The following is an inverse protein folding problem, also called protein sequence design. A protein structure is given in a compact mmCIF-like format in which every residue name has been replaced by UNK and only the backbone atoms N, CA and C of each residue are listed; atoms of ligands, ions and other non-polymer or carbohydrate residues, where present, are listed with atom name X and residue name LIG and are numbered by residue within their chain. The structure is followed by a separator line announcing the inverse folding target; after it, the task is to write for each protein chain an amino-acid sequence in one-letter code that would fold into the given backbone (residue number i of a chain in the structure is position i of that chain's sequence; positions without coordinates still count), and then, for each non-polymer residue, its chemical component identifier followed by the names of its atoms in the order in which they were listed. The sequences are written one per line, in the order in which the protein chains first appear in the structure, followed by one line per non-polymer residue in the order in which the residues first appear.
data_IF_093105032394
#
_entry.id   IF_093105032394
#
_cell.length_a   1.000
_cell.length_b   1.000
_cell.length_c   1.000
_cell.angle_alpha   90.00
_cell.angle_beta   90.00
_cell.angle_gamma   90.00
#
_symmetry.space_group_name_H-M   'P 1'
#
loop_
_entity.id
_entity.type
_entity.pdbx_description
1 polymer ?
#
# COMPACT_ATOMS: atom_id res chain seq x y z
N UNK A 1 -6.67 5.48 -66.85
CA UNK A 1 -7.30 3.67 -66.51
C UNK A 1 -6.53 3.54 -64.80
N UNK A 2 -7.85 4.66 -64.13
CA UNK A 2 -8.07 4.34 -62.87
C UNK A 2 -8.87 3.05 -62.16
N UNK A 3 -7.86 2.52 -61.39
CA UNK A 3 -8.00 0.71 -60.87
C UNK A 3 -9.05 1.43 -59.42
N UNK A 4 -9.94 0.67 -59.77
CA UNK A 4 -11.35 0.93 -58.81
C UNK A 4 -11.19 0.04 -57.61
N UNK A 5 -10.92 1.18 -56.63
CA UNK A 5 -11.41 1.21 -55.45
C UNK A 5 -10.84 0.13 -54.55
N UNK A 6 -10.13 0.00 -54.14
CA UNK A 6 -9.65 -1.12 -53.12
C UNK A 6 -10.74 -0.21 -51.92
N UNK A 7 -11.66 -1.36 -51.11
CA UNK A 7 -11.97 -0.56 -50.16
C UNK A 7 -11.09 -0.62 -49.09
N UNK A 8 -11.32 1.15 -48.34
CA UNK A 8 -10.89 1.25 -47.37
C UNK A 8 -10.41 0.15 -46.05
N UNK A 9 -9.41 0.13 -46.47
CA UNK A 9 -8.83 -0.79 -44.84
C UNK A 9 -9.66 -0.08 -43.65
N UNK A 10 -10.87 -0.71 -42.50
CA UNK A 10 -10.94 0.05 -41.21
C UNK A 10 -9.51 0.61 -40.44
N UNK A 11 -9.18 1.62 -39.71
CA UNK A 11 -8.60 2.13 -39.58
C UNK A 11 -7.73 1.22 -38.17
N UNK A 12 -6.92 1.14 -38.23
CA UNK A 12 -6.39 -0.62 -37.57
C UNK A 12 -7.11 -0.67 -36.37
N UNK A 13 -7.57 0.40 -35.06
CA UNK A 13 -7.37 0.57 -34.06
C UNK A 13 -9.06 1.71 -33.43
N UNK A 14 -10.90 0.81 -33.59
CA UNK A 14 -11.49 1.65 -32.86
C UNK A 14 -11.90 1.70 -31.37
N UNK A 15 -10.24 1.01 -30.88
CA UNK A 15 -11.15 0.05 -29.94
C UNK A 15 -11.90 -0.42 -29.28
N UNK A 16 -12.51 -1.38 -30.54
CA UNK A 16 -13.42 -3.02 -29.83
C UNK A 16 -12.24 -3.79 -30.42
N UNK A 17 -12.56 -5.17 -29.05
CA UNK A 17 -12.26 -6.02 -29.48
C UNK A 17 -12.94 -7.63 -30.72
N UNK A 18 -12.38 -7.91 -31.64
CA UNK A 18 -12.84 -8.97 -32.53
C UNK A 18 -13.13 -10.25 -31.98
N UNK A 19 -14.07 -10.82 -32.47
CA UNK A 19 -14.48 -11.73 -32.57
C UNK A 19 -13.92 -12.84 -33.53
N UNK A 20 -13.87 -12.22 -34.39
CA UNK A 20 -13.60 -12.60 -35.95
C UNK A 20 -12.28 -11.65 -36.81
N UNK A 21 -11.50 -12.92 -37.09
CA UNK A 21 -9.99 -12.09 -38.32
C UNK A 21 -10.23 -12.54 -39.53
N UNK A 22 -9.98 -11.19 -40.71
CA UNK A 22 -10.08 -11.71 -42.18
C UNK A 22 -9.21 -12.74 -42.40
N UNK A 23 -8.63 -13.34 -41.64
CA UNK A 23 -6.90 -14.21 -42.04
C UNK A 23 -6.65 -15.42 -41.23
N UNK A 24 -7.91 -15.71 -40.13
CA UNK A 24 -7.08 -16.78 -39.72
C UNK A 24 -8.55 -17.10 -39.32
N UNK A 25 -8.34 -19.09 -39.71
CA UNK A 25 -9.48 -19.89 -38.90
C UNK A 25 -9.46 -20.63 -37.20
N UNK A 26 -7.46 -20.21 -37.12
CA UNK A 26 -7.12 -20.98 -36.22
C UNK A 26 -6.29 -20.29 -35.26
N UNK A 27 -6.78 -19.00 -34.82
CA UNK A 27 -5.89 -18.59 -33.36
C UNK A 27 -7.47 -18.30 -32.62
N UNK A 28 -7.29 -18.64 -31.09
CA UNK A 28 -8.30 -18.43 -30.25
C UNK A 28 -7.93 -16.75 -30.06
N UNK A 29 -8.51 -15.62 -30.03
CA UNK A 29 -8.80 -14.20 -30.02
C UNK A 29 -8.08 -14.50 -28.23
N UNK A 30 -6.89 -13.73 -28.08
CA UNK A 30 -6.53 -13.40 -26.70
C UNK A 30 -7.72 -13.33 -25.39
N UNK A 31 -7.15 -13.61 -24.60
CA UNK A 31 -8.14 -13.39 -23.45
C UNK A 31 -8.51 -11.82 -23.29
N UNK A 32 -9.64 -11.08 -23.00
CA UNK A 32 -9.67 -9.79 -22.72
C UNK A 32 -9.78 -9.61 -21.11
N UNK A 33 -9.08 -8.74 -20.58
CA UNK A 33 -9.23 -8.76 -19.40
C UNK A 33 -9.94 -7.35 -18.74
N UNK A 34 -10.93 -7.47 -17.78
CA UNK A 34 -11.80 -6.51 -17.58
C UNK A 34 -11.79 -6.21 -16.06
N UNK A 35 -11.76 -5.08 -14.97
CA UNK A 35 -12.08 -4.88 -13.54
C UNK A 35 -13.66 -5.58 -13.32
N UNK A 36 -13.41 -6.42 -11.86
CA UNK A 36 -14.78 -6.51 -11.98
C UNK A 36 -15.57 -5.12 -11.52
N UNK A 37 -15.31 -4.59 -11.04
CA UNK A 37 -15.83 -3.19 -10.87
C UNK A 37 -15.66 -2.12 -11.72
N UNK A 38 -14.65 -1.93 -12.75
CA UNK A 38 -15.31 -0.79 -13.31
C UNK A 38 -16.21 -0.30 -14.01
N UNK A 39 -16.65 0.91 -14.24
CA UNK A 39 -17.45 1.51 -14.73
C UNK A 39 -17.08 1.27 -16.48
N UNK A 40 -16.14 1.10 -16.85
CA UNK A 40 -16.16 1.08 -18.22
C UNK A 40 -16.61 0.04 -18.93
N UNK A 41 -17.52 -0.32 -19.72
CA UNK A 41 -17.87 -1.50 -20.70
C UNK A 41 -17.12 -1.64 -21.68
N UNK A 42 -16.68 -2.95 -21.86
CA UNK A 42 -15.93 -3.74 -22.63
C UNK A 42 -16.36 -3.77 -24.57
N UNK A 43 -15.94 -3.17 -25.31
CA UNK A 43 -16.13 -3.15 -26.40
C UNK A 43 -15.82 -4.22 -27.31
N UNK A 44 -16.86 -5.17 -27.94
CA UNK A 44 -16.96 -6.48 -28.87
C UNK A 44 -17.06 -5.94 -29.78
N UNK A 45 -16.60 -6.62 -30.90
CA UNK A 45 -17.45 -6.53 -32.41
C UNK A 45 -17.06 -8.08 -33.71
N UNK A 46 -17.95 -7.76 -34.34
CA UNK A 46 -18.26 -8.90 -34.94
C UNK A 46 -16.82 -8.51 -36.63
N UNK A 47 -16.07 -8.86 -36.30
CA UNK A 47 -15.31 -8.80 -38.17
C UNK A 47 -15.16 -9.64 -38.79
N UNK A 48 -15.90 -10.17 -39.65
CA UNK A 48 -15.61 -11.01 -40.72
C UNK A 48 -16.62 -10.51 -41.96
N UNK A 49 -16.86 -11.67 -42.83
CA UNK A 49 -17.11 -10.83 -44.44
C UNK A 49 -18.01 -9.92 -44.36
N UNK A 50 -18.09 -8.27 -45.10
CA UNK A 50 -19.14 -7.24 -44.95
C UNK A 50 -20.28 -7.78 -45.29
N UNK A 51 -20.68 -9.10 -45.82
CA UNK A 51 -22.04 -9.47 -46.04
C UNK A 51 -22.62 -10.28 -44.99
N UNK A 52 -21.71 -10.72 -44.06
CA UNK A 52 -21.78 -11.82 -42.90
C UNK A 52 -23.23 -10.66 -42.06
N UNK A 53 -24.47 -11.37 -41.31
CA UNK A 53 -25.10 -10.33 -40.36
C UNK A 53 -25.15 -11.40 -39.00
N UNK A 54 -24.73 -10.59 -38.16
CA UNK A 54 -24.72 -10.68 -36.98
C UNK A 54 -26.23 -11.35 -36.39
N UNK A 55 -26.54 -12.19 -35.81
CA UNK A 55 -27.95 -12.75 -35.42
C UNK A 55 -28.02 -12.63 -34.36
N UNK A 56 -27.25 -12.90 -33.01
CA UNK A 56 -27.41 -12.46 -31.80
C UNK A 56 -25.63 -13.00 -30.93
N UNK A 57 -25.72 -12.05 -29.98
CA UNK A 57 -24.93 -12.21 -29.32
C UNK A 57 -25.14 -12.58 -27.50
N UNK A 58 -24.34 -13.23 -26.91
CA UNK A 58 -24.30 -13.77 -25.71
C UNK A 58 -23.89 -13.70 -24.86
N UNK A 59 -23.84 -13.95 -23.67
CA UNK A 59 -22.77 -14.04 -22.56
C UNK A 59 -22.49 -15.34 -21.75
N UNK A 60 -21.84 -16.09 -21.48
CA UNK A 60 -22.20 -17.82 -21.05
C UNK A 60 -22.17 -17.11 -19.26
N UNK A 61 -23.53 -17.60 -18.46
CA UNK A 61 -23.14 -17.75 -17.23
C UNK A 61 -23.89 -16.74 -16.87
N UNK A 62 -24.11 -16.22 -15.60
CA UNK A 62 -24.71 -15.09 -14.80
C UNK A 62 -23.27 -14.06 -14.08
N UNK A 63 -22.96 -12.69 -14.52
CA UNK A 63 -22.49 -12.12 -14.24
C UNK A 63 -22.39 -10.50 -15.33
N UNK A 64 -21.55 -10.74 -15.94
CA UNK A 64 -21.47 -9.78 -17.23
C UNK A 64 -22.99 -9.52 -17.77
N UNK A 65 -22.75 -8.06 -18.32
CA UNK A 65 -24.22 -7.49 -18.88
C UNK A 65 -23.96 -7.00 -20.38
N UNK A 66 -24.91 -7.13 -20.97
CA UNK A 66 -24.43 -5.95 -22.29
C UNK A 66 -25.10 -4.52 -22.14
N UNK A 67 -24.49 -3.51 -22.89
CA UNK A 67 -24.69 -2.01 -22.26
C UNK A 67 -25.92 -1.79 -24.14
N UNK A 68 -26.74 -1.25 -24.12
CA UNK A 68 -27.46 -1.42 -25.05
C UNK A 68 -28.71 0.25 -24.89
N UNK A 69 -27.99 0.78 -25.44
CA UNK A 69 -29.03 2.25 -25.52
C UNK A 69 -29.07 2.94 -24.38
N UNK A 70 -28.17 2.92 -22.87
CA UNK A 70 -27.85 2.82 -21.88
C UNK A 70 -28.74 2.16 -21.14
N UNK A 71 -28.97 0.72 -21.41
CA UNK A 71 -29.81 0.15 -20.70
C UNK A 71 -28.96 -1.66 -20.69
N UNK A 72 -29.08 -1.98 -19.63
CA UNK A 72 -28.45 -3.56 -19.17
C UNK A 72 -29.43 -4.65 -19.98
N UNK A 73 -28.73 -5.47 -20.92
CA UNK A 73 -29.45 -6.39 -21.50
C UNK A 73 -28.91 -8.32 -21.83
N UNK A 74 -29.53 -8.64 -21.53
CA UNK A 74 -28.71 -10.17 -21.23
C UNK A 74 -28.30 -10.75 -22.92
N UNK A 75 -29.20 -10.00 -24.07
CA UNK A 75 -28.92 -10.47 -25.31
C UNK A 75 -28.95 -9.42 -26.01
N UNK A 76 -28.55 -9.12 -27.25
CA UNK A 76 -28.14 -8.08 -28.04
C UNK A 76 -28.62 -9.31 -29.50
N UNK A 77 -29.39 -8.47 -30.48
CA UNK A 77 -29.53 -9.09 -32.02
C UNK A 77 -29.32 -7.98 -32.96
N UNK A 78 -28.87 -8.23 -34.51
CA UNK A 78 -28.32 -7.55 -35.19
C UNK A 78 -27.53 -6.48 -35.14
N UNK A 79 -26.77 -6.33 -33.80
CA UNK A 79 -25.97 -5.34 -34.27
C UNK A 79 -24.60 -5.83 -34.45
N UNK A 80 -23.57 -5.33 -34.95
CA UNK A 80 -22.22 -5.63 -35.99
C UNK A 80 -21.15 -5.56 -33.98
N UNK A 81 -22.07 -4.51 -33.16
CA UNK A 81 -20.73 -4.76 -32.45
C UNK A 81 -22.06 -4.54 -31.00
N UNK A 82 -21.15 -4.95 -29.52
CA UNK A 82 -21.71 -5.03 -28.41
C UNK A 82 -20.69 -4.63 -27.26
N UNK A 83 -21.08 -3.39 -25.90
CA UNK A 83 -20.60 -3.17 -25.32
C UNK A 83 -20.90 -4.07 -24.02
N UNK A 84 -19.89 -4.66 -22.84
CA UNK A 84 -20.21 -5.73 -21.47
C UNK A 84 -19.68 -4.55 -20.67
N UNK A 85 -20.56 -5.07 -19.74
CA UNK A 85 -19.90 -4.45 -18.38
C UNK A 85 -19.99 -5.51 -17.28
N UNK A 86 -18.59 -5.46 -16.64
CA UNK A 86 -18.37 -6.31 -15.96
C UNK A 86 -19.24 -7.09 -14.61
N UNK A 87 -19.35 -6.21 -13.99
CA UNK A 87 -20.88 -6.52 -12.85
C UNK A 87 -20.11 -7.18 -11.49
N UNK A 88 -19.20 -6.83 -11.72
CA UNK A 88 -18.28 -7.73 -10.15
C UNK A 88 -18.21 -8.90 -9.86
N UNK A 89 -18.62 -9.97 -10.51
CA UNK A 89 -18.35 -11.32 -10.84
C UNK A 89 -16.94 -12.00 -11.01
N UNK A 90 -16.10 -12.02 -10.66
CA UNK A 90 -14.60 -12.44 -10.69
C UNK A 90 -15.09 -13.66 -11.20
N UNK A 91 -14.43 -14.15 -12.66
CA UNK A 91 -14.90 -15.39 -13.44
C UNK A 91 -13.85 -15.72 -14.85
N UNK A 92 -14.33 -16.31 -15.35
CA UNK A 92 -14.02 -16.37 -16.83
C UNK A 92 -15.53 -16.55 -17.89
N UNK A 93 -15.58 -15.41 -18.48
CA UNK A 93 -17.40 -15.50 -19.26
C UNK A 93 -16.85 -15.48 -21.03
N UNK A 94 -17.74 -16.45 -21.89
CA UNK A 94 -17.56 -16.47 -23.28
C UNK A 94 -18.25 -15.50 -23.78
N UNK A 95 -18.00 -14.53 -24.53
CA UNK A 95 -18.63 -13.61 -25.28
C UNK A 95 -19.19 -14.23 -26.80
N UNK A 96 -19.87 -14.73 -27.10
CA UNK A 96 -20.43 -15.13 -28.49
C UNK A 96 -21.05 -14.47 -28.99
N UNK A 97 -20.81 -14.23 -30.59
CA UNK A 97 -21.42 -14.10 -31.63
C UNK A 97 -21.73 -15.41 -32.53
N UNK A 98 -23.31 -14.82 -33.03
CA UNK A 98 -23.83 -15.70 -33.41
C UNK A 98 -24.25 -15.10 -35.05
N UNK A 99 -23.89 -15.77 -36.02
CA UNK A 99 -24.03 -14.79 -37.62
C UNK A 99 -23.98 -16.23 -38.48
N UNK A 100 -24.93 -15.47 -39.32
CA UNK A 100 -25.29 -15.57 -41.18
C UNK A 100 -24.02 -15.17 -41.89
N UNK A 101 -23.28 -16.18 -42.32
CA UNK A 101 -22.39 -15.81 -43.08
C UNK A 101 -22.83 -15.82 -44.44
N UNK A 102 -21.65 -14.72 -45.28
CA UNK A 102 -22.20 -14.13 -46.72
C UNK A 102 -22.40 -15.58 -47.67
N UNK A 103 -21.75 -16.97 -47.18
CA UNK A 103 -22.39 -18.15 -47.65
C UNK A 103 -23.43 -18.76 -47.45
N UNK A 104 -24.19 -18.16 -46.63
CA UNK A 104 -25.85 -19.02 -46.20
C UNK A 104 -25.10 -19.81 -44.82
N UNK A 105 -24.25 -19.78 -44.09
CA UNK A 105 -23.95 -20.75 -43.17
C UNK A 105 -24.03 -19.93 -41.74
N UNK A 106 -24.79 -20.54 -41.28
CA UNK A 106 -24.56 -20.22 -39.70
C UNK A 106 -23.32 -20.83 -38.57
N UNK A 107 -22.65 -19.45 -38.26
CA UNK A 107 -21.93 -20.27 -37.55
C UNK A 107 -22.10 -19.22 -35.97
N UNK A 108 -21.04 -20.17 -35.02
CA UNK A 108 -21.21 -18.89 -33.70
C UNK A 108 -19.63 -19.70 -33.36
N UNK A 109 -18.91 -17.94 -32.90
CA UNK A 109 -17.55 -17.64 -32.51
C UNK A 109 -17.66 -17.21 -31.26
N UNK A 110 -16.70 -17.25 -30.36
CA UNK A 110 -16.37 -16.76 -29.13
C UNK A 110 -15.43 -16.74 -28.76
N UNK A 111 -14.91 -15.34 -27.63
CA UNK A 111 -13.77 -14.96 -27.05
C UNK A 111 -13.79 -14.86 -25.58
N UNK A 112 -12.85 -14.93 -25.22
CA UNK A 112 -13.13 -15.24 -23.57
C UNK A 112 -13.20 -13.08 -22.77
N UNK A 113 -14.09 -12.74 -22.07
CA UNK A 113 -13.67 -12.35 -20.88
C UNK A 113 -13.35 -12.41 -19.88
N UNK A 114 -11.97 -12.33 -18.76
CA UNK A 114 -12.19 -12.40 -18.09
C UNK A 114 -12.37 -11.28 -16.78
N UNK A 115 -13.40 -11.24 -16.23
CA UNK A 115 -13.10 -10.45 -14.82
C UNK A 115 -12.39 -10.72 -13.94
N UNK A 116 -11.91 -9.62 -13.43
CA UNK A 116 -10.73 -9.84 -12.69
C UNK A 116 -10.49 -8.97 -11.42
N UNK A 117 -9.82 -9.01 -10.60
CA UNK A 117 -9.36 -8.43 -9.14
C UNK A 117 -7.94 -8.35 -9.38
N UNK A 118 -7.08 -6.86 -8.87
CA UNK A 118 -6.12 -6.95 -8.75
C UNK A 118 -6.14 -6.16 -7.13
N UNK A 119 -4.92 -6.39 -6.18
CA UNK A 119 -4.59 -5.85 -5.13
C UNK A 119 -3.75 -5.17 -4.88
N UNK A 120 -3.35 -4.19 -4.16
CA UNK A 120 -2.19 -3.13 -4.25
C UNK A 120 -2.61 -2.73 -3.29
N UNK A 121 -1.27 -2.67 -2.46
CA UNK A 121 -1.83 -2.10 -1.12
C UNK A 121 -0.46 -1.06 -0.53
N UNK A 122 -0.28 -0.05 -1.20
CA UNK A 122 1.15 0.93 -0.22
C UNK A 122 1.05 0.73 0.92
N UNK A 123 -0.15 0.81 1.68
CA UNK A 123 -0.09 0.98 3.26
C UNK A 123 -1.23 -0.17 3.45
N UNK A 124 -0.88 -1.39 4.16
CA UNK A 124 -1.04 -2.96 4.22
C UNK A 124 -1.03 -2.80 5.32
N UNK A 125 0.00 -3.37 6.27
CA UNK A 125 0.40 -3.57 7.80
C UNK A 125 1.99 -4.20 7.37
N UNK A 126 2.58 -3.38 7.88
CA UNK A 126 4.01 -3.69 7.73
C UNK A 126 4.06 -5.50 8.29
N UNK A 127 4.46 -6.26 7.46
CA UNK A 127 4.96 -7.64 7.79
C UNK A 127 6.51 -7.87 7.16
N UNK A 128 7.05 -8.74 8.07
CA UNK A 128 8.28 -9.28 7.62
C UNK A 128 7.97 -10.84 6.63
N UNK A 129 7.62 -10.55 5.65
CA UNK A 129 7.40 -12.20 5.06
C UNK A 129 9.03 -13.05 4.97
N UNK A 130 8.70 -14.42 5.90
CA UNK A 130 9.73 -14.90 6.17
C UNK A 130 11.13 -14.32 6.31
N UNK A 131 11.53 -13.45 5.14
CA UNK A 131 13.05 -13.76 5.26
C UNK A 131 13.63 -11.71 5.76
N UNK A 132 12.51 -11.35 6.25
CA UNK A 132 12.81 -10.19 7.15
C UNK A 132 12.67 -8.81 6.02
N UNK A 133 12.24 -8.85 4.58
CA UNK A 133 11.77 -7.48 3.87
C UNK A 133 11.16 -7.03 3.98
N UNK A 134 10.38 -5.88 3.90
CA UNK A 134 10.15 -4.90 3.70
C UNK A 134 8.75 -5.59 2.35
N UNK A 135 7.69 -4.63 3.14
CA UNK A 135 6.42 -5.54 1.42
C UNK A 135 5.85 -4.14 1.24
N UNK A 136 5.83 -3.52 0.30
CA UNK A 136 5.92 -2.06 -0.56
C UNK A 136 5.61 -1.01 0.16
N UNK A 137 6.88 -1.23 0.69
CA UNK A 137 7.50 0.15 1.75
C UNK A 137 7.32 1.85 1.04
N UNK A 138 6.62 2.94 1.50
CA UNK A 138 7.07 3.90 1.18
C UNK A 138 8.60 4.49 0.59
N UNK A 139 9.60 3.61 0.97
CA UNK A 139 10.87 3.79 0.87
C UNK A 139 11.45 2.32 1.55
N UNK A 140 12.81 2.43 1.09
CA UNK A 140 13.88 1.93 1.57
C UNK A 140 15.44 2.47 1.26
N UNK A 141 16.79 2.09 2.19
CA UNK A 141 17.94 2.41 1.73
C UNK A 141 18.81 1.94 0.47
N UNK A 142 19.51 2.36 0.47
CA UNK A 142 20.51 2.23 -0.27
C UNK A 142 21.30 0.86 0.06
N UNK A 143 21.38 -0.23 -1.05
CA UNK A 143 22.07 -1.65 -0.56
C UNK A 143 21.04 -2.57 0.20
N UNK A 144 19.63 -2.30 0.41
CA UNK A 144 18.45 -2.99 1.02
C UNK A 144 17.88 -3.19 -0.12
N UNK A 145 17.25 -4.34 0.36
CA UNK A 145 15.80 -5.27 -0.33
C UNK A 145 14.55 -4.80 0.21
N UNK A 146 13.79 -4.47 -0.57
CA UNK A 146 12.26 -4.16 -0.37
C UNK A 146 11.36 -5.21 -1.82
N UNK A 147 10.49 -6.07 -0.88
CA UNK A 147 9.68 -6.82 -1.90
C UNK A 147 8.13 -5.72 -2.52
N UNK A 148 8.05 -5.93 -3.41
CA UNK A 148 6.97 -5.04 -3.73
C UNK A 148 6.01 -6.18 -4.56
N UNK A 149 4.52 -6.54 -3.60
CA UNK A 149 3.55 -7.42 -4.24
C UNK A 149 2.23 -6.66 -4.67
N UNK A 150 1.84 -7.52 -5.45
CA UNK A 150 0.36 -7.19 -6.38
C UNK A 150 -0.47 -8.61 -6.28
N UNK A 151 -1.34 -9.02 -5.95
CA UNK A 151 -2.43 -9.87 -5.86
C UNK A 151 -3.18 -9.61 -6.65
N UNK A 152 -3.64 -10.79 -7.34
CA UNK A 152 -3.98 -10.96 -8.65
C UNK A 152 -5.35 -11.75 -8.35
N UNK A 153 -6.18 -11.38 -8.93
CA UNK A 153 -7.37 -12.59 -9.00
C UNK A 153 -6.68 -14.58 -10.27
N UNK A 154 -7.19 -15.19 -9.84
CA UNK A 154 -6.90 -16.69 -10.14
C UNK A 154 -6.94 -17.06 -11.95
N UNK A 155 -7.30 -16.17 -11.98
CA UNK A 155 -7.67 -16.49 -13.95
C UNK A 155 -6.73 -15.21 -14.43
N UNK A 156 -6.16 -14.19 -13.83
CA UNK A 156 -5.40 -13.64 -14.36
C UNK A 156 -3.84 -14.51 -15.33
N UNK A 157 -3.50 -14.64 -16.63
CA UNK A 157 -2.59 -15.25 -16.80
C UNK A 157 -1.33 -14.79 -16.35
N UNK A 158 -0.60 -15.57 -15.83
CA UNK A 158 1.23 -14.63 -15.42
C UNK A 158 1.63 -14.56 -16.81
N UNK A 159 1.50 -15.19 -17.95
CA UNK A 159 2.73 -14.58 -19.28
C UNK A 159 1.42 -13.21 -19.50
N UNK A 160 0.91 -12.80 -19.09
CA UNK A 160 -0.09 -11.29 -19.54
C UNK A 160 0.44 -10.27 -18.23
N UNK A 161 1.08 -10.30 -17.11
CA UNK A 161 1.71 -9.91 -16.43
C UNK A 161 2.86 -9.24 -17.09
N UNK A 162 2.90 -7.65 -17.17
CA UNK A 162 3.97 -7.21 -17.12
C UNK A 162 4.81 -5.58 -16.17
N UNK A 163 5.95 -6.23 -15.21
CA UNK A 163 6.65 -5.65 -15.07
C UNK A 163 7.48 -3.96 -15.16
N UNK A 164 7.22 -2.85 -14.99
CA UNK A 164 8.21 -1.89 -15.22
C UNK A 164 8.68 -0.95 -14.43
N UNK A 165 9.78 -0.83 -14.07
CA UNK A 165 10.43 0.01 -12.72
C UNK A 165 10.63 0.87 -13.66
N UNK A 166 10.73 1.87 -13.54
CA UNK A 166 10.71 3.27 -13.19
C UNK A 166 11.83 4.26 -12.57
N UNK A 167 12.64 4.80 -13.02
CA UNK A 167 14.08 5.55 -12.67
C UNK A 167 14.81 4.43 -12.38
N UNK A 168 16.07 5.21 -11.72
CA UNK A 168 16.97 4.34 -11.66
C UNK A 168 17.73 4.05 -10.44
N UNK A 169 16.75 5.03 -9.01
CA UNK A 169 17.02 4.76 -7.88
C UNK A 169 17.55 3.29 -7.11
N UNK A 170 16.27 2.57 -7.69
CA UNK A 170 16.44 0.80 -7.43
C UNK A 170 17.19 0.04 -8.67
N UNK A 171 17.46 -1.42 -8.27
CA UNK A 171 17.63 -2.44 -9.34
C UNK A 171 16.87 -3.33 -9.18
N UNK A 172 16.85 -4.18 -9.80
CA UNK A 172 16.27 -5.70 -9.53
C UNK A 172 17.19 -6.36 -8.48
N UNK A 173 16.77 -7.18 -7.96
CA UNK A 173 17.26 -8.02 -7.24
C UNK A 173 17.31 -9.42 -7.76
N UNK A 174 18.16 -9.81 -8.14
CA UNK A 174 18.82 -11.26 -8.96
C UNK A 174 17.97 -10.74 -10.57
N UNK A 175 17.80 -11.78 -11.03
CA UNK A 175 16.91 -12.08 -12.52
C UNK A 175 16.24 -11.15 -12.48
N UNK A 176 15.88 -9.64 -13.77
CA UNK A 176 15.03 -9.49 -14.07
C UNK A 176 13.28 -9.94 -14.22
N UNK A 177 12.21 -10.15 -13.32
CA UNK A 177 11.19 -10.30 -13.44
C UNK A 177 10.34 -9.77 -14.52
N UNK A 178 10.22 -9.68 -15.86
CA UNK A 178 9.36 -8.47 -16.45
C UNK A 178 8.00 -9.20 -16.75
N UNK A 179 7.94 -10.73 -16.19
CA UNK A 179 6.70 -11.40 -16.81
C UNK A 179 6.06 -12.29 -15.12
N UNK A 180 5.10 -12.39 -15.21
CA UNK A 180 4.32 -13.23 -14.35
C UNK A 180 3.78 -12.77 -12.57
N UNK A 181 3.18 -13.47 -12.11
CA UNK A 181 2.30 -13.16 -11.04
C UNK A 181 3.50 -13.12 -9.80
N UNK A 182 2.66 -12.31 -8.42
CA UNK A 182 3.33 -12.66 -7.29
C UNK A 182 3.95 -11.19 -7.11
N UNK A 183 4.85 -11.66 -6.36
CA UNK A 183 6.19 -10.42 -5.82
C UNK A 183 7.21 -10.37 -6.81
N UNK A 184 8.48 -9.23 -6.58
CA UNK A 184 9.21 -8.58 -7.21
C UNK A 184 10.39 -8.05 -6.43
N UNK A 185 11.16 -8.47 -6.13
CA UNK A 185 12.60 -7.62 -5.24
C UNK A 185 13.47 -6.81 -5.79
N UNK A 186 13.70 -5.97 -5.45
CA UNK A 186 14.30 -4.90 -6.01
C UNK A 186 15.11 -4.58 -4.27
N UNK A 187 16.51 -3.70 -5.23
CA UNK A 187 17.67 -3.43 -4.22
C UNK A 187 17.80 -1.95 -4.89
N UNK A 188 18.05 -0.95 -3.34
CA UNK A 188 18.53 0.55 -3.17
C UNK A 188 19.87 0.53 -4.13
N UNK A 189 19.53 1.48 -5.29
CA UNK A 189 21.02 1.57 -5.60
C UNK A 189 21.56 2.73 -5.99
N UNK A 190 20.49 3.94 -5.77
CA UNK A 190 20.97 5.43 -5.25
C UNK A 190 20.18 6.08 -5.06
N UNK A 191 20.44 7.08 -4.12
CA UNK A 191 19.29 8.18 -3.45
C UNK A 191 18.29 8.57 -4.57
N UNK A 192 17.15 8.87 -4.39
CA UNK A 192 16.58 9.01 -5.56
C UNK A 192 14.77 8.54 -5.06
N UNK A 193 13.70 8.69 -6.13
CA UNK A 193 12.87 8.40 -5.98
C UNK A 193 12.24 7.27 -7.17
N UNK A 194 11.58 6.34 -6.55
CA UNK A 194 10.96 5.49 -8.18
C UNK A 194 9.90 5.14 -7.99
N UNK A 195 9.73 4.25 -9.25
CA UNK A 195 8.16 3.44 -8.79
C UNK A 195 7.85 2.17 -9.81
N UNK A 196 7.14 1.36 -9.11
CA UNK A 196 6.50 -0.06 -9.86
C UNK A 196 5.32 -0.02 -10.74
N UNK A 197 5.34 0.31 -11.42
CA UNK A 197 3.95 -0.31 -12.31
C UNK A 197 3.84 -1.81 -12.91
N UNK A 198 2.40 -2.48 -13.06
CA UNK A 198 1.99 -3.70 -14.10
C UNK A 198 0.84 -3.02 -15.29
N UNK A 199 1.62 -3.74 -16.47
CA UNK A 199 0.37 -3.61 -17.35
C UNK A 199 0.09 -5.01 -17.14
N UNK A 200 -1.53 -5.29 -17.58
CA UNK A 200 -2.38 -6.75 -17.99
C UNK A 200 -2.23 -6.60 -19.34
N UNK A 201 -1.64 -7.17 -20.13
CA UNK A 201 -2.19 -7.13 -21.37
C UNK A 201 -3.34 -7.70 -21.93
N UNK A 202 -3.78 -7.22 -22.93
CA UNK A 202 -5.28 -7.43 -23.13
C UNK A 202 -6.20 -6.70 -22.14
N UNK A 203 -5.61 -6.12 -21.05
CA UNK A 203 -6.94 -5.14 -20.31
C UNK A 203 -7.26 -3.89 -21.16
N UNK A 204 -8.32 -4.07 -20.69
CA UNK A 204 -9.67 -2.79 -21.36
C UNK A 204 -9.83 -2.37 -20.21
N UNK A 205 -9.39 -0.74 -20.55
CA UNK A 205 -9.47 0.03 -19.88
C UNK A 205 -8.86 0.08 -18.10
N UNK A 206 -7.83 -0.82 -18.11
CA UNK A 206 -7.55 -1.63 -16.87
C UNK A 206 -6.57 0.13 -16.58
N UNK A 207 -6.60 1.26 -15.35
CA UNK A 207 -5.33 1.31 -15.33
C UNK A 207 -4.04 0.83 -14.69
N UNK A 208 -2.95 0.95 -15.31
CA UNK A 208 -1.47 0.38 -14.62
C UNK A 208 -1.70 0.99 -13.08
N UNK A 209 -1.84 -0.29 -12.62
CA UNK A 209 -1.45 0.34 -11.13
C UNK A 209 -0.33 0.25 -10.77
N UNK A 210 0.43 1.29 -9.63
CA UNK A 210 1.40 1.96 -9.31
C UNK A 210 1.72 1.73 -8.27
N UNK A 211 2.89 1.28 -7.54
CA UNK A 211 3.97 1.91 -6.03
C UNK A 211 4.87 2.74 -5.95
N UNK A 212 4.96 4.04 -6.24
CA UNK A 212 6.07 5.01 -5.70
C UNK A 212 6.83 4.40 -4.59
N UNK A 213 7.89 4.90 -4.68
CA UNK A 213 8.90 4.83 -3.50
C UNK A 213 10.06 5.41 -3.35
N UNK A 214 10.47 6.11 -2.38
CA UNK A 214 12.02 6.93 -2.73
C UNK A 214 13.02 5.49 -1.67
N UNK A 215 14.50 5.86 -1.92
CA UNK A 215 15.43 5.22 -1.94
C UNK A 215 16.41 6.49 -1.18
N UNK A 216 16.70 5.87 0.28
CA UNK A 216 17.28 6.82 0.70
C UNK A 216 18.92 6.53 0.91
N UNK A 217 20.11 7.66 1.12
CA UNK A 217 21.03 7.56 1.62
C UNK A 217 21.12 7.17 2.72
N UNK A 218 22.14 5.98 3.01
CA UNK A 218 22.56 5.35 3.81
C UNK A 218 23.34 6.55 5.22
N UNK A 219 22.56 6.81 6.04
CA UNK A 219 22.70 8.02 7.17
C UNK A 219 23.09 7.05 8.55
N UNK A 220 24.27 7.36 9.17
CA UNK A 220 24.63 6.85 10.14
C UNK A 220 23.56 6.65 11.07
N UNK A 221 23.47 5.37 12.45
CA UNK A 221 22.47 5.33 13.04
C UNK A 221 22.71 6.39 14.34
N UNK A 222 20.89 6.87 14.64
CA UNK A 222 21.06 7.57 15.20
C UNK A 222 21.15 6.89 16.42
N UNK A 223 21.75 7.77 17.79
CA UNK A 223 22.21 7.21 18.74
C UNK A 223 21.08 7.58 20.08
N UNK A 224 20.70 6.03 20.61
CA UNK A 224 19.53 6.31 21.47
C UNK A 224 20.36 5.80 23.20
N UNK A 225 19.96 6.75 24.07
CA UNK A 225 20.70 6.73 25.39
C UNK A 225 19.57 6.73 26.14
N UNK A 226 20.27 5.25 26.71
CA UNK A 226 18.71 4.66 27.74
C UNK A 226 19.01 4.94 29.09
N UNK A 227 17.87 5.34 29.40
CA UNK A 227 17.52 5.13 31.04
C UNK A 227 16.77 4.36 31.52
N UNK A 228 17.09 3.53 32.57
CA UNK A 228 16.96 2.30 33.22
C UNK A 228 16.64 2.60 34.88
N UNK A 229 15.42 2.49 35.23
CA UNK A 229 15.16 2.85 36.35
C UNK A 229 15.03 1.43 37.34
N UNK A 230 15.86 2.14 38.15
CA UNK A 230 15.88 0.31 39.30
C UNK A 230 14.90 1.07 40.83
N UNK A 231 14.54 -0.43 41.09
CA UNK A 231 13.70 -0.07 41.97
C UNK A 231 14.64 -0.04 43.67
N UNK A 232 14.07 0.15 44.47
CA UNK A 232 14.44 -0.23 45.58
C UNK A 232 15.28 -0.91 46.17
N UNK A 233 14.96 -2.17 45.47
CA UNK A 233 15.99 -3.13 45.65
C UNK A 233 16.96 -3.52 44.67
N UNK A 234 17.35 -2.39 43.86
CA UNK A 234 18.07 -2.49 42.74
C UNK A 234 17.53 -3.05 41.48
N UNK A 235 16.28 -3.56 41.44
CA UNK A 235 15.65 -4.28 40.70
C UNK A 235 15.52 -3.45 39.05
N UNK A 236 16.16 -3.72 38.28
CA UNK A 236 15.96 -3.28 36.62
C UNK A 236 14.42 -3.05 36.46
N UNK A 237 13.82 -2.02 36.21
CA UNK A 237 12.34 -1.98 35.39
C UNK A 237 12.49 -2.86 33.83
N UNK A 238 13.50 -3.16 32.89
CA UNK A 238 13.47 -3.51 32.10
C UNK A 238 15.03 -4.56 31.44
N UNK A 239 15.20 -5.59 31.65
CA UNK A 239 15.89 -5.95 30.75
C UNK A 239 17.16 -5.22 29.72
N UNK A 240 18.37 -5.52 29.56
CA UNK A 240 19.37 -4.48 28.49
C UNK A 240 18.94 -5.26 27.22
N UNK A 241 18.47 -6.70 27.33
CA UNK A 241 18.03 -7.78 26.24
C UNK A 241 16.95 -6.88 25.63
N UNK A 242 15.56 -7.34 26.14
CA UNK A 242 14.39 -7.04 25.74
C UNK A 242 14.91 -4.75 25.40
N UNK A 243 15.64 -4.38 26.10
CA UNK A 243 15.76 -2.51 25.19
C UNK A 243 16.41 -2.64 23.92
N UNK A 244 17.64 -3.60 23.75
CA UNK A 244 17.69 -3.98 22.25
C UNK A 244 16.70 -5.18 21.52
N UNK A 245 16.14 -5.30 21.83
CA UNK A 245 14.50 -5.88 20.92
C UNK A 245 14.15 -4.78 20.35
N UNK A 246 13.69 -3.64 21.31
CA UNK A 246 12.56 -2.85 21.51
C UNK A 246 13.55 -2.12 19.91
N UNK A 247 14.88 -1.07 20.33
CA UNK A 247 15.47 -0.51 19.60
C UNK A 247 15.88 -0.99 18.26
N UNK A 248 16.15 -2.39 18.16
CA UNK A 248 16.27 -3.01 16.98
C UNK A 248 14.97 -3.16 16.06
N UNK A 249 13.70 -3.66 16.86
CA UNK A 249 12.63 -3.52 15.90
C UNK A 249 12.39 -2.44 15.77
N UNK A 250 12.35 -0.53 16.04
CA UNK A 250 12.41 0.75 15.87
C UNK A 250 13.45 1.05 14.61
N UNK A 251 14.77 0.63 14.70
CA UNK A 251 15.49 0.72 13.67
C UNK A 251 14.87 -0.35 12.35
N UNK A 252 14.11 -1.54 12.40
CA UNK A 252 13.73 -2.08 11.22
C UNK A 252 12.66 -1.47 10.33
N UNK A 253 11.62 -0.92 11.57
CA UNK A 253 10.31 0.16 10.87
C UNK A 253 10.93 1.42 10.14
N UNK A 254 12.35 2.15 10.85
CA UNK A 254 12.50 3.04 10.33
C UNK A 254 12.84 2.94 8.94
N UNK A 255 13.63 2.18 8.45
CA UNK A 255 14.07 1.39 7.31
C UNK A 255 13.37 2.15 6.01
N UNK A 256 12.25 2.33 6.17
CA UNK A 256 10.83 2.62 5.78
C UNK A 256 11.11 3.99 5.15
N UNK A 257 12.08 4.81 5.48
CA UNK A 257 12.35 6.33 5.86
C UNK A 257 13.65 7.23 5.78
N UNK A 258 14.26 5.48 5.29
CA UNK A 258 15.70 5.59 5.70
C UNK A 258 16.87 6.10 7.31
N UNK A 259 16.06 5.58 8.23
CA UNK A 259 16.70 6.25 9.79
C UNK A 259 16.95 5.01 10.15
N UNK A 260 18.12 4.76 11.06
CA UNK A 260 18.25 4.07 11.77
C UNK A 260 18.73 4.03 13.12
N UNK A 261 18.56 3.34 14.34
CA UNK A 261 18.85 3.87 15.64
C UNK A 261 19.79 2.60 16.09
N UNK A 262 20.61 3.33 17.12
CA UNK A 262 21.46 2.17 17.96
C UNK A 262 21.77 2.62 19.36
N UNK A 263 22.09 1.55 20.19
CA UNK A 263 21.80 1.55 21.55
C UNK A 263 23.64 2.69 21.82
N UNK A 264 23.80 3.39 22.16
CA UNK A 264 24.79 4.27 22.15
C UNK A 264 25.12 4.38 23.87
N UNK A 265 24.50 4.68 24.91
CA UNK A 265 24.35 4.74 26.25
C UNK A 265 23.89 3.65 27.42
N UNK A 266 23.66 3.14 28.50
CA UNK A 266 22.48 3.18 29.20
C UNK A 266 23.34 3.70 30.74
N UNK A 267 22.21 4.09 31.55
CA UNK A 267 22.56 4.79 32.72
C UNK A 267 21.18 4.28 33.22
N UNK A 268 21.62 2.99 34.66
CA UNK A 268 21.18 2.25 35.49
C UNK A 268 20.70 3.62 36.38
N UNK A 269 19.13 3.86 36.91
CA UNK A 269 18.66 5.10 37.45
C UNK A 269 18.54 4.66 39.02
N UNK A 270 19.09 4.65 40.05
CA UNK A 270 19.40 3.94 41.60
C UNK A 270 18.46 4.82 42.28
N UNK A 271 17.75 6.23 41.83
CA UNK A 271 17.34 7.34 42.64
C UNK A 271 15.87 6.93 43.02
N UNK A 272 16.03 6.59 44.86
CA UNK A 272 14.64 5.84 45.47
C UNK A 272 13.53 6.91 45.30
N UNK A 273 13.55 8.51 45.27
CA UNK A 273 13.19 9.27 45.53
C UNK A 273 12.03 9.34 44.62
N UNK A 274 11.84 8.42 43.70
CA UNK A 274 11.50 9.02 41.97
C UNK A 274 10.13 7.73 42.44
N UNK A 275 10.24 6.72 43.41
CA UNK A 275 9.53 5.88 43.52
C UNK A 275 8.30 6.36 44.62
N UNK A 276 9.08 7.47 45.73
CA UNK A 276 7.96 7.81 46.93
C UNK A 276 6.52 8.73 46.19
N UNK A 277 6.41 9.20 44.82
CA UNK A 277 5.49 9.76 44.16
C UNK A 277 4.39 8.59 43.50
N UNK A 278 3.68 7.89 44.44
CA UNK A 278 2.54 7.17 43.68
C UNK A 278 1.80 8.03 42.45
N UNK A 279 1.66 7.97 41.39
CA UNK A 279 1.04 9.01 40.67
C UNK A 279 -0.27 9.05 40.61
N UNK A 280 -1.23 8.32 41.14
CA UNK A 280 -2.19 7.65 41.10
C UNK A 280 -2.97 9.23 41.80
N UNK A 281 -2.79 9.76 42.66
CA UNK A 281 -3.11 10.67 43.72
C UNK A 281 -2.24 12.06 44.33
N UNK A 282 -1.12 12.27 43.44
CA UNK A 282 0.21 13.17 43.64
C UNK A 282 0.00 14.46 42.42
N UNK A 283 -0.23 15.41 43.16
CA UNK A 283 -0.19 16.40 42.17
C UNK A 283 1.34 16.75 41.48
N UNK A 284 2.51 15.71 42.28
CA UNK A 284 4.15 16.29 41.71
C UNK A 284 4.17 15.19 40.98
N UNK A 285 3.70 14.33 40.69
CA UNK A 285 3.86 13.30 39.59
C UNK A 285 4.85 13.87 38.67
N UNK A 286 3.73 14.86 38.03
CA UNK A 286 4.48 15.64 35.88
C UNK A 286 6.25 15.92 36.58
N UNK A 287 6.37 16.45 37.96
CA UNK A 287 7.71 17.17 38.47
C UNK A 287 9.05 15.83 38.66
N UNK A 288 8.21 14.43 38.83
CA UNK A 288 9.22 13.25 39.50
C UNK A 288 9.45 13.20 37.60
N UNK A 289 8.52 13.10 36.83
CA UNK A 289 8.66 12.88 35.00
C UNK A 289 9.91 13.30 34.87
N UNK A 290 9.87 14.33 35.24
CA UNK A 290 10.81 16.34 34.92
C UNK A 290 12.22 15.41 35.38
N UNK A 291 12.47 15.10 36.56
CA UNK A 291 13.63 14.77 37.03
C UNK A 291 14.36 13.80 36.80
N UNK A 292 13.35 12.31 36.44
CA UNK A 292 13.94 11.54 35.60
C UNK A 292 14.37 11.58 34.38
N UNK A 293 13.69 12.54 33.41
CA UNK A 293 14.41 12.80 32.15
C UNK A 293 15.81 13.71 32.27
N UNK A 294 15.73 13.93 33.81
CA UNK A 294 17.35 15.16 34.00
C UNK A 294 18.14 14.25 34.02
N UNK A 295 18.39 12.90 34.30
CA UNK A 295 19.37 12.03 34.48
C UNK A 295 20.36 11.90 33.36
N UNK A 296 19.95 11.87 31.64
CA UNK A 296 20.74 11.99 31.19
C UNK A 296 21.33 13.09 30.61
N UNK A 297 22.26 13.43 30.07
CA UNK A 297 22.54 14.62 29.80
C UNK A 297 23.33 14.32 28.62
N UNK A 298 23.11 14.04 27.27
CA UNK A 298 24.03 14.11 26.05
C UNK A 298 23.53 15.25 25.00
N UNK A 299 24.26 15.38 24.41
CA UNK A 299 24.50 16.70 22.90
C UNK A 299 23.75 15.96 21.77
N UNK A 300 23.76 14.89 22.23
CA UNK A 300 23.53 13.88 20.58
C UNK A 300 22.34 12.83 20.85
N UNK A 301 21.60 12.61 19.70
CA UNK A 301 20.96 10.75 19.99
C UNK A 301 19.31 11.77 20.54
N UNK A 302 18.90 10.69 21.16
CA UNK A 302 17.58 10.36 21.91
C UNK A 302 17.47 10.13 23.02
N UNK A 303 17.19 10.91 23.79
CA UNK A 303 16.89 9.74 25.85
C UNK A 303 15.99 9.18 25.75
N UNK A 304 16.06 8.36 25.79
CA UNK A 304 14.80 7.02 25.82
C UNK A 304 14.76 6.55 27.59
N UNK A 305 13.96 6.85 28.27
CA UNK A 305 14.18 6.41 29.94
C UNK A 305 12.78 5.12 29.73
N UNK A 306 13.15 3.74 30.79
CA UNK A 306 12.04 2.86 30.88
C UNK A 306 11.93 3.12 32.55
N UNK A 307 10.70 2.91 32.90
CA UNK A 307 10.28 2.89 34.11
C UNK A 307 9.43 1.84 34.11
N UNK A 308 8.81 1.65 35.79
CA UNK A 308 7.59 0.59 36.18
C UNK A 308 6.11 1.60 35.47
N UNK A 309 5.16 0.62 34.86
CA UNK A 309 3.92 1.31 34.47
C UNK A 309 3.14 2.15 35.72
N UNK A 310 3.22 1.94 37.07
CA UNK A 310 2.82 2.98 37.72
C UNK A 310 3.67 4.37 37.20
N UNK A 311 4.65 3.98 37.18
CA UNK A 311 5.18 5.67 36.88
C UNK A 311 5.15 6.35 35.46
N UNK A 312 3.98 6.10 34.34
CA UNK A 312 3.63 6.46 33.01
C UNK A 312 1.96 6.43 33.41
N UNK A 313 1.18 7.91 32.60
CA UNK A 313 -0.52 7.78 32.98
C UNK A 313 -0.75 6.76 32.09
N UNK A 314 -1.92 6.20 31.95
CA UNK A 314 -2.86 5.65 31.05
C UNK A 314 -2.65 5.06 29.68
N UNK A 315 -1.50 5.70 29.17
CA UNK A 315 -1.24 5.09 27.56
C UNK A 315 0.60 4.25 27.57
N UNK A 316 0.96 3.76 28.50
CA UNK A 316 2.05 3.18 29.18
C UNK A 316 3.32 4.16 28.09
N UNK A 317 3.23 5.29 26.97
CA UNK A 317 4.24 5.78 26.97
C UNK A 317 3.63 7.62 27.72
N UNK A 318 4.92 8.98 28.04
CA UNK A 318 4.68 9.97 27.82
C UNK A 318 5.93 10.33 27.07
N UNK A 319 5.69 11.49 25.51
CA UNK A 319 6.83 11.99 25.37
C UNK A 319 6.67 13.54 25.72
N UNK A 320 7.43 14.27 26.00
CA UNK A 320 7.40 15.45 25.57
C UNK A 320 9.11 15.68 24.70
N UNK A 321 9.23 15.37 23.35
CA UNK A 321 10.33 15.90 22.57
C UNK A 321 11.30 16.75 22.16
N UNK A 322 10.18 17.41 22.13
CA UNK A 322 10.74 19.00 22.30
C UNK A 322 11.67 20.03 23.36
N UNK A 323 11.38 19.28 24.66
CA UNK A 323 12.51 19.72 25.22
C UNK A 323 12.73 18.83 26.80
N UNK A 324 12.72 17.11 26.33
CA UNK A 324 12.87 16.65 27.90
C UNK A 324 13.31 15.01 27.86
N UNK A 325 13.20 14.62 26.51
CA UNK A 325 13.54 12.92 26.50
C UNK A 325 11.85 12.65 26.32
N UNK A 326 11.71 11.07 25.90
CA UNK A 326 10.96 9.92 26.38
C UNK A 326 10.90 9.02 27.38
N UNK A 327 9.61 8.96 28.61
CA UNK A 327 9.81 7.96 29.08
C UNK A 327 8.21 7.02 28.65
N UNK A 328 8.97 5.61 29.11
CA UNK A 328 7.90 4.57 28.27
C UNK A 328 7.79 3.27 29.59
N UNK A 329 7.05 2.89 29.75
CA UNK A 329 6.77 1.88 30.82
C UNK A 329 7.06 0.84 30.23
N UNK A 330 8.02 -0.03 31.11
CA UNK A 330 8.81 -1.48 30.42
C UNK A 330 8.20 -2.31 30.77
N UNK A 331 7.06 -2.64 30.21
CA UNK A 331 5.93 -3.67 29.80
C UNK A 331 5.17 -3.24 28.95
N UNK A 332 5.75 -1.97 27.95
CA UNK A 332 4.99 -1.76 26.79
C UNK A 332 5.07 -2.46 25.42
N UNK A 333 4.03 -2.69 24.84
CA UNK A 333 4.42 -3.57 23.05
C UNK A 333 5.74 -2.81 22.76
N UNK A 334 6.94 -3.67 21.86
CA UNK A 334 7.92 -3.29 21.39
C UNK A 334 7.97 -2.17 19.93
N UNK A 335 6.93 -1.89 19.33
CA UNK A 335 6.55 -0.87 18.93
C UNK A 335 6.40 0.43 19.70
N UNK A 336 6.05 0.54 20.77
CA UNK A 336 5.65 2.04 21.14
C UNK A 336 7.29 2.82 20.79
N UNK A 337 8.31 2.33 21.38
CA UNK A 337 9.96 3.22 21.13
C UNK A 337 9.42 3.40 19.83
N UNK A 338 8.79 2.58 18.62
CA UNK A 338 9.24 3.30 17.12
C UNK A 338 8.05 4.63 17.11
N UNK A 339 7.22 4.29 17.52
CA UNK A 339 6.35 5.49 17.59
C UNK A 339 5.75 6.43 18.48
N UNK A 340 6.88 6.82 19.52
CA UNK A 340 7.61 7.62 19.86
C UNK A 340 8.54 8.35 19.47
N UNK A 341 9.72 7.58 18.78
CA UNK A 341 10.39 8.10 18.18
C UNK A 341 9.99 9.19 16.65
N UNK A 342 9.16 8.73 16.54
CA UNK A 342 8.06 8.88 15.55
C UNK A 342 7.21 10.45 15.77
N UNK A 343 7.03 10.97 16.82
CA UNK A 343 6.67 11.83 17.44
C UNK A 343 7.91 13.35 17.48
N UNK A 344 9.04 11.92 18.25
CA UNK A 344 10.77 12.92 18.34
C UNK A 344 11.13 13.11 16.79
N UNK A 345 10.48 12.19 15.27
CA UNK A 345 10.75 13.10 14.03
C UNK A 345 9.83 14.10 13.29
N UNK A 346 8.80 14.22 14.34
CA UNK A 346 7.35 15.39 14.27
C UNK A 346 6.47 14.89 13.82
N UNK A 347 6.04 13.76 14.11
CA UNK A 347 5.35 13.35 13.45
C UNK A 347 3.72 13.17 14.22
N UNK A 348 2.97 13.28 14.03
CA UNK A 348 1.34 13.91 14.89
C UNK A 348 0.91 12.25 15.18
N UNK A 349 -0.40 12.05 16.39
CA UNK A 349 -1.27 11.31 16.41
C UNK A 349 -2.02 10.87 15.19
N UNK A 350 -2.22 10.03 14.84
CA UNK A 350 -3.34 9.53 13.86
C UNK A 350 -4.66 8.20 14.60
N UNK A 351 -5.73 9.09 14.58
CA UNK A 351 -6.82 8.02 15.11
C UNK A 351 -7.73 7.72 14.03
N UNK A 352 -8.05 6.60 13.60
CA UNK A 352 -9.42 6.04 12.52
C UNK A 352 -10.50 6.28 13.11
N UNK A 353 -10.90 6.04 14.74
CA UNK A 353 -12.68 6.13 15.06
C UNK A 353 -13.08 7.06 14.74
N UNK A 354 -13.98 7.11 14.17
CA UNK A 354 -14.63 8.28 13.99
C UNK A 354 -14.53 8.63 12.28
N UNK A 355 -13.93 8.11 11.94
CA UNK A 355 -13.15 7.91 9.96
C UNK A 355 -14.07 7.09 9.09
N UNK A 356 -15.21 7.58 8.39
CA UNK A 356 -16.10 6.85 8.00
C UNK A 356 -15.67 7.09 6.28
N UNK A 357 -16.12 5.70 5.43
CA UNK A 357 -16.20 6.03 4.07
C UNK A 357 -14.49 5.40 3.51
N UNK A 358 -14.64 4.68 2.66
CA UNK A 358 -13.61 4.12 2.04
C UNK A 358 -12.33 5.10 1.90
N UNK A 359 -11.19 3.87 1.85
CA UNK A 359 -10.03 4.62 1.34
C UNK A 359 -10.11 5.24 -0.25
N UNK A 360 -9.10 6.53 -0.17
CA UNK A 360 -9.27 7.07 -1.30
C UNK A 360 -8.65 7.91 -1.57
N UNK A 361 -7.83 8.36 -3.40
CA UNK A 361 -6.58 9.49 -3.76
C UNK A 361 -6.72 10.71 -2.81
N UNK A 362 -8.01 10.96 -2.26
CA UNK A 362 -8.13 12.30 -1.74
C UNK A 362 -7.85 11.94 -0.14
N UNK A 363 -7.85 10.96 0.02
CA UNK A 363 -7.57 10.38 1.84
C UNK A 363 -5.74 10.02 2.06
N UNK A 364 -5.58 9.28 0.76
CA UNK A 364 -4.29 8.85 1.42
C UNK A 364 -3.31 9.66 -0.33
N UNK A 365 -3.24 10.33 -0.63
CA UNK A 365 -2.69 11.19 -1.82
C UNK A 365 -0.97 11.09 -2.31
N UNK A 366 -0.56 10.72 -1.67
CA UNK A 366 1.13 10.11 -1.60
C UNK A 366 0.99 8.57 -1.74
N UNK A 367 0.76 7.79 -1.33
CA UNK A 367 0.47 6.14 -1.33
C UNK A 367 -1.01 5.59 -2.11
N UNK A 368 -1.52 6.28 -3.33
CA UNK A 368 -2.48 6.02 -4.38
C UNK A 368 -2.15 5.25 -5.27
N UNK A 369 -2.22 3.74 -5.28
CA UNK A 369 -2.45 2.98 -6.10
C UNK A 369 -2.13 3.08 -7.60
N UNK A 370 -3.11 4.40 -8.22
CA UNK A 370 -3.27 4.87 -9.67
C UNK A 370 -4.72 3.42 -9.96
N UNK A 371 -5.25 3.27 -8.90
CA UNK A 371 -6.54 2.76 -8.84
C UNK A 371 -7.49 3.66 -9.14
N UNK A 372 -8.76 3.45 -10.54
CA UNK A 372 -9.92 4.52 -10.90
C UNK A 372 -10.71 4.53 -10.05
N UNK A 373 -10.38 4.09 -8.64
CA UNK A 373 -11.90 4.71 -7.58
C UNK A 373 -11.19 3.88 -5.99
N UNK A 374 -12.06 4.75 -5.34
CA UNK A 374 -11.70 4.17 -3.51
C UNK A 374 -11.56 2.67 -3.27
N UNK A 375 -12.45 1.88 -4.04
CA UNK A 375 -12.24 0.74 -4.28
C UNK A 375 -11.52 -0.49 -4.89
N UNK A 376 -10.92 0.35 -5.70
CA UNK A 376 -10.21 -0.31 -6.63
C UNK A 376 -8.45 -0.54 -6.28
N UNK A 377 -7.82 -1.72 -6.38
CA UNK A 377 -6.36 -1.60 -6.05
C UNK A 377 -6.71 -1.72 -4.68
N UNK A 378 -7.11 -1.35 -3.33
CA UNK A 378 -7.40 -1.99 -2.53
C UNK A 378 -8.47 -3.07 -2.17
N UNK A 379 -8.27 -3.71 -0.54
CA UNK A 379 -8.80 -4.54 -0.28
C UNK A 379 -10.56 -3.91 -0.45
N UNK A 380 -11.06 -5.42 -0.87
CA UNK A 380 -12.58 -4.58 -1.07
C UNK A 380 -13.42 -4.10 0.45
N UNK A 381 -13.78 -2.93 0.43
CA UNK A 381 -14.82 -2.39 1.98
C UNK A 381 -13.84 -2.06 2.27
N UNK A 382 -12.34 -1.98 2.46
CA UNK A 382 -11.73 -1.16 3.41
C UNK A 382 -11.99 0.05 3.67
N UNK A 383 -12.17 0.59 4.36
CA UNK A 383 -12.33 1.62 5.46
C UNK A 383 -11.02 2.39 5.30
N UNK A 384 -10.87 3.87 5.23
CA UNK A 384 -10.29 4.52 5.90
C UNK A 384 -10.20 4.41 7.40
N UNK A 385 -10.76 4.30 8.27
CA UNK A 385 -10.52 4.07 9.64
C UNK A 385 -9.45 2.47 9.90
N UNK A 386 -9.97 1.36 9.26
CA UNK A 386 -8.57 0.40 8.67
C UNK A 386 -7.46 0.38 8.64
N UNK A 387 -7.74 1.15 7.34
CA UNK A 387 -6.34 1.81 7.11
C UNK A 387 -5.47 2.54 8.22
N UNK A 388 -5.95 3.40 8.57
CA UNK A 388 -5.68 3.75 9.48
C UNK A 388 -4.59 3.18 10.49
N UNK A 389 -5.07 2.19 11.12
CA UNK A 389 -5.23 1.09 12.21
C UNK A 389 -3.36 0.50 11.79
N UNK A 390 -3.69 0.48 10.55
CA UNK A 390 -1.95 -0.13 9.46
C UNK A 390 -1.12 0.73 10.22
N UNK A 391 -0.66 1.75 10.15
CA UNK A 391 0.06 2.97 10.21
C UNK A 391 1.15 3.02 12.03
N UNK A 392 2.14 3.25 11.93
CA UNK A 392 3.29 3.56 12.93
C UNK A 392 2.68 4.35 13.71
N UNK A 393 1.77 5.95 13.02
CA UNK A 393 1.39 6.43 13.93
C UNK A 393 -0.25 6.41 14.60
N UNK A 394 -0.50 4.98 14.60
CA UNK A 394 -1.72 5.01 14.88
C UNK A 394 -2.15 4.79 16.78
N UNK A 395 -2.82 5.59 16.79
CA UNK A 395 -3.17 5.78 18.29
C UNK A 395 -3.99 4.97 18.96
N UNK A 396 -4.28 4.08 18.24
CA UNK A 396 -5.32 3.00 18.79
C UNK A 396 -5.07 1.95 18.25
N UNK A 397 -4.11 1.42 17.38
CA UNK A 397 -4.01 0.29 17.40
C UNK A 397 -1.94 0.11 17.08
N UNK A 398 -1.06 -0.91 17.27
CA UNK A 398 0.46 -0.87 17.26
C UNK A 398 0.30 -0.83 15.70
N UNK A 399 0.23 -0.09 14.63
CA UNK A 399 0.61 -0.45 13.20
C UNK A 399 1.89 -0.51 13.40
N UNK A 400 2.78 -0.26 12.00
CA UNK A 400 4.18 -0.60 11.66
C UNK A 400 4.34 -0.31 10.45
N UNK A 401 2.94 0.65 9.19
CA UNK A 401 3.40 0.98 8.44
C UNK A 401 4.04 2.33 8.47
N UNK A 402 5.19 3.07 7.48
CA UNK A 402 5.40 4.67 7.53
C UNK A 402 4.80 4.43 5.71
N UNK A 403 4.10 5.51 5.70
CA UNK A 403 3.42 5.90 4.35
C UNK A 403 4.32 7.38 3.87
N UNK A 404 3.78 7.84 2.41
CA UNK A 404 5.01 8.51 2.00
C UNK A 404 4.82 9.98 2.47
N UNK A 405 3.35 10.01 2.84
CA UNK A 405 3.29 11.38 3.16
C UNK A 405 1.80 11.56 4.01
N UNK A 406 1.30 12.37 4.05
CA UNK A 406 0.01 12.50 5.15
C UNK A 406 -1.31 11.79 4.62
N UNK A 407 -1.84 11.20 6.21
CA UNK A 407 -3.05 10.52 5.94
C UNK A 407 -4.13 10.92 6.07
N UNK A 408 -5.50 11.06 5.92
CA UNK A 408 -6.73 11.15 6.39
C UNK A 408 -7.20 10.87 7.52
N UNK A 409 -6.94 11.21 8.45
CA UNK A 409 -7.29 10.96 9.80
C UNK A 409 -7.87 12.24 10.97
N UNK A 410 -8.17 11.73 11.90
CA UNK A 410 -8.08 12.51 13.46
C UNK A 410 -6.86 12.97 13.96
N UNK A 411 -6.48 13.61 13.77
CA UNK A 411 -5.24 13.96 14.04
C UNK A 411 -5.11 14.37 16.00
N UNK A 412 -4.94 13.38 16.72
CA UNK A 412 -4.72 13.49 18.02
C UNK A 412 -6.11 13.15 18.25
N UNK A 413 -6.52 12.84 20.08
CA UNK A 413 -7.86 11.87 20.24
C UNK A 413 -9.31 13.19 20.16
N UNK A 414 -9.06 14.24 20.60
CA UNK A 414 -9.90 15.17 20.55
C UNK A 414 -9.89 16.16 18.94
N UNK A 415 -8.90 15.73 18.16
CA UNK A 415 -8.70 16.91 16.95
C UNK A 415 -9.56 16.55 16.05
N UNK A 416 -9.81 17.55 14.92
CA UNK A 416 -10.69 17.42 13.62
C UNK A 416 -9.91 16.22 12.65
N UNK A 417 -10.95 16.04 11.91
CA UNK A 417 -10.69 15.11 10.64
C UNK A 417 -9.68 16.01 9.54
N UNK A 418 -8.34 15.77 9.54
CA UNK A 418 -7.96 16.25 8.40
C UNK A 418 -6.65 15.66 7.69
N UNK A 419 -5.80 15.98 6.95
CA UNK A 419 -4.80 15.18 6.27
C UNK A 419 -3.62 15.41 7.37
N UNK A 420 -2.96 14.29 8.12
CA UNK A 420 -2.16 14.42 9.30
C UNK A 420 -0.54 14.14 8.79
N UNK A 421 0.09 14.57 9.37
CA UNK A 421 1.45 14.74 9.06
C UNK A 421 1.95 13.63 10.05
N UNK A 422 2.46 12.18 9.29
CA UNK A 422 2.30 10.71 9.54
C UNK A 422 3.87 9.86 8.61
N UNK A 423 4.12 11.05 7.76
CA UNK A 423 4.92 10.39 6.37
C UNK A 423 5.88 10.95 6.35
N UNK A 424 7.15 10.20 5.76
CA UNK A 424 8.48 10.61 5.33
C UNK A 424 8.76 12.34 4.56
N UNK A 425 8.02 12.92 4.06
CA UNK A 425 7.26 13.63 3.41
C UNK A 425 7.11 14.71 4.35
N UNK A 426 6.95 14.33 5.88
CA UNK A 426 6.34 15.24 6.42
C UNK A 426 7.07 15.74 8.11
N UNK A 427 8.39 14.65 8.24
CA UNK A 427 9.32 14.60 8.83
C UNK A 427 9.73 15.80 9.21
N UNK A 428 10.06 16.61 10.48
CA UNK A 428 10.73 17.51 10.55
C UNK A 428 12.45 17.42 10.70
N UNK A 429 13.00 16.37 11.21
CA UNK A 429 14.17 16.36 11.10
C UNK A 429 14.05 14.85 11.09
N UNK A 430 15.59 14.30 10.36
CA UNK A 430 16.16 12.63 10.06
C UNK A 430 16.94 12.44 11.56
N UNK A 431 17.22 13.80 12.32
CA UNK A 431 17.95 12.76 13.37
C UNK A 431 17.29 13.67 14.36
N UNK A 432 15.86 12.68 15.32
CA UNK A 432 15.17 13.12 15.96
C UNK A 432 15.91 14.31 17.44
N UNK A 433 15.22 14.91 17.61
CA UNK A 433 15.83 16.70 18.15
C UNK A 433 16.02 16.37 19.64
N UNK A 434 17.60 16.01 19.97
CA UNK A 434 17.92 16.03 21.32
C UNK A 434 18.28 17.52 21.97
N UNK A 435 18.22 17.52 23.24
CA UNK A 435 18.37 18.76 23.70
C UNK A 435 19.55 19.29 23.72
#
# INVERSE_FOLDING_TARGET
PSTPDAPDEPDPWDGRRFIASPFSVTEPVSPTYALAHSSNAVAFAWHGHREDTVLEWSISGSGPCFLKDGQEVSKVTRDLSVSVLPRGTVSNFKIRAKVLTFTGAIVTRQTELRVITIIVEPVRLFCFEGDWLMVNPSGFRVGDEARFKFEFSNNVDGDHIRWTKIGDAAVWSGPPVETGRGAIVLRGNQPGEGSIKVRIENGCGIPEPKLDFKIFEESPPVPIHVGILCSTNGEASITLDAVNTKIGLASNIFRQVGIGFRLASVTWITNQGFYASEPRDTPDYLYTNKLIRAQIQQNDGVEVYFCPWSMVQATGALGNWAEEGILIASNTADCVVAHELGHACGWDDIHGKGVSGPVSQARLPHDWNNGPGPEEYYERELQQEGLVYRLLMSSSTLGMDIPSGRVYGRAGSNGMLKLTDVGERNMVTRTPVSQ
#
